data_IF_937615809779
#
_entry.id   IF_937615809779
#
_cell.length_a   1.000
_cell.length_b   1.000
_cell.length_c   1.000
_cell.angle_alpha   90.00
_cell.angle_beta   90.00
_cell.angle_gamma   90.00
#
_symmetry.space_group_name_H-M   'P 1'
#
loop_
_entity.id
_entity.type
_entity.pdbx_description
1 polymer ?
#
# COMPACT_ATOMS: atom_id res chain seq x y z
N UNK A 1 -24.73 -24.57 57.20
CA UNK A 1 -25.30 -24.94 55.56
C UNK A 1 -24.19 -24.41 54.59
N UNK A 2 -23.77 -25.07 53.91
CA UNK A 2 -22.81 -24.82 52.78
C UNK A 2 -23.65 -24.55 51.34
N UNK A 3 -23.60 -23.55 51.11
CA UNK A 3 -24.62 -22.56 50.40
C UNK A 3 -24.06 -23.17 48.70
N UNK A 4 -24.61 -24.06 47.95
CA UNK A 4 -23.98 -24.72 46.66
C UNK A 4 -24.28 -24.13 45.67
N UNK A 5 -23.25 -22.80 45.50
CA UNK A 5 -23.41 -21.73 44.65
C UNK A 5 -22.89 -22.97 43.22
N UNK A 6 -24.07 -22.74 41.68
CA UNK A 6 -24.13 -23.44 40.69
C UNK A 6 -22.56 -23.08 39.84
N UNK A 7 -21.38 -23.59 39.72
CA UNK A 7 -20.29 -23.27 38.82
C UNK A 7 -21.27 -23.21 37.46
N UNK A 8 -21.51 -21.59 36.94
CA UNK A 8 -22.01 -21.32 35.81
C UNK A 8 -20.65 -21.37 35.10
N UNK A 9 -19.65 -22.53 34.89
CA UNK A 9 -18.41 -22.38 33.77
C UNK A 9 -19.91 -22.71 32.85
N UNK A 10 -20.31 -21.46 32.00
CA UNK A 10 -21.00 -22.20 30.74
C UNK A 10 -19.70 -22.25 29.70
N UNK A 11 -19.53 -23.34 29.14
CA UNK A 11 -18.80 -24.18 28.55
C UNK A 11 -18.88 -23.16 27.14
N UNK A 12 -17.82 -22.20 27.12
CA UNK A 12 -17.31 -21.21 25.96
C UNK A 12 -17.19 -22.31 25.12
N UNK A 13 -17.98 -23.18 24.05
CA UNK A 13 -17.59 -23.71 22.96
C UNK A 13 -17.26 -22.98 21.96
N UNK A 14 -16.50 -22.04 22.07
CA UNK A 14 -16.24 -21.49 20.78
C UNK A 14 -15.28 -23.02 19.79
N UNK A 15 -15.15 -22.90 18.63
CA UNK A 15 -15.13 -23.66 17.62
C UNK A 15 -13.24 -23.30 17.44
N UNK A 16 -13.15 -24.65 18.47
CA UNK A 16 -11.02 -24.34 18.24
C UNK A 16 -10.83 -23.99 17.16
N UNK A 17 -9.66 -23.59 16.98
CA UNK A 17 -9.00 -22.81 15.51
C UNK A 17 -8.49 -24.06 14.72
N UNK A 18 -8.61 -25.35 14.89
CA UNK A 18 -8.70 -26.56 14.14
C UNK A 18 -10.03 -26.62 13.55
N UNK A 19 -11.07 -26.92 13.96
CA UNK A 19 -12.58 -26.76 13.40
C UNK A 19 -12.96 -25.97 12.33
N UNK A 20 -12.34 -24.52 12.39
CA UNK A 20 -12.45 -23.38 11.90
C UNK A 20 -11.24 -23.54 10.27
N UNK A 21 -10.23 -24.31 11.05
CA UNK A 21 -9.47 -24.73 9.71
C UNK A 21 -10.01 -25.79 8.75
N UNK A 22 -10.86 -26.98 9.84
CA UNK A 22 -11.38 -27.59 8.70
C UNK A 22 -12.77 -26.87 8.02
N UNK A 23 -13.33 -26.17 8.32
CA UNK A 23 -14.29 -25.15 7.70
C UNK A 23 -13.73 -24.95 6.55
N UNK A 24 -12.54 -24.30 6.14
CA UNK A 24 -11.82 -23.55 5.57
C UNK A 24 -11.07 -24.22 4.16
N UNK A 25 -10.96 -25.65 4.67
CA UNK A 25 -10.73 -26.56 4.11
C UNK A 25 -11.18 -27.33 2.82
N UNK A 26 -12.24 -27.43 3.72
CA UNK A 26 -14.25 -28.21 2.88
C UNK A 26 -14.38 -27.31 1.78
N UNK A 27 -14.45 -25.98 2.71
CA UNK A 27 -14.81 -24.84 1.65
C UNK A 27 -14.15 -24.36 0.70
N UNK A 28 -13.07 -24.68 0.51
CA UNK A 28 -11.72 -24.80 -0.79
C UNK A 28 -12.27 -25.96 -1.60
N UNK A 29 -12.64 -27.12 -0.94
CA UNK A 29 -12.80 -28.17 -1.90
C UNK A 29 -14.27 -27.89 -2.45
N UNK A 30 -15.11 -27.69 -1.79
CA UNK A 30 -15.80 -27.66 -2.09
C UNK A 30 -16.86 -26.01 -2.27
N UNK A 31 -16.53 -25.15 -2.48
CA UNK A 31 -16.82 -23.78 -2.74
C UNK A 31 -18.78 -23.53 -2.64
N UNK A 32 -19.13 -24.27 -3.07
CA UNK A 32 -21.04 -24.10 -2.83
C UNK A 32 -21.16 -24.86 -1.82
N UNK A 33 -20.49 -25.45 -0.64
CA UNK A 33 -21.03 -26.22 0.94
C UNK A 33 -21.46 -24.18 1.35
N UNK A 34 -22.78 -24.23 1.66
CA UNK A 34 -23.43 -23.22 2.03
C UNK A 34 -23.97 -23.86 3.23
N UNK A 35 -24.20 -25.06 4.11
CA UNK A 35 -23.52 -25.75 5.19
C UNK A 35 -22.76 -24.95 5.88
N UNK A 36 -21.81 -25.37 5.79
CA UNK A 36 -20.29 -25.03 5.95
C UNK A 36 -20.09 -23.66 5.63
N UNK A 37 -20.21 -22.47 4.85
CA UNK A 37 -20.39 -21.06 4.86
C UNK A 37 -20.53 -20.50 6.39
N UNK A 38 -22.44 -21.12 6.45
CA UNK A 38 -23.07 -20.46 7.41
C UNK A 38 -22.28 -20.52 8.68
N UNK A 39 -21.74 -21.66 8.99
CA UNK A 39 -21.10 -21.89 9.98
C UNK A 39 -19.68 -20.83 10.29
N UNK A 40 -18.96 -20.70 9.39
CA UNK A 40 -18.00 -20.07 8.78
C UNK A 40 -18.42 -18.51 9.46
N UNK A 41 -19.84 -18.37 8.99
CA UNK A 41 -20.12 -16.55 8.78
C UNK A 41 -20.76 -16.44 10.38
N UNK A 42 -21.36 -17.80 11.02
CA UNK A 42 -21.36 -17.84 12.39
C UNK A 42 -20.64 -17.19 13.38
N UNK A 43 -19.68 -18.67 13.17
CA UNK A 43 -18.43 -18.53 14.13
C UNK A 43 -18.05 -16.48 14.40
N UNK A 44 -18.02 -16.54 13.61
CA UNK A 44 -16.80 -14.75 12.90
C UNK A 44 -17.80 -13.96 13.35
N UNK A 45 -19.12 -13.55 13.11
CA UNK A 45 -20.36 -13.31 13.89
C UNK A 45 -19.99 -12.52 15.28
N UNK A 46 -19.85 -14.33 16.03
CA UNK A 46 -19.90 -14.70 17.31
C UNK A 46 -18.78 -14.06 17.91
N UNK A 47 -17.46 -13.73 17.36
CA UNK A 47 -16.32 -13.28 17.95
C UNK A 47 -16.34 -11.56 17.40
N UNK A 48 -17.21 -11.19 16.85
CA UNK A 48 -16.67 -10.00 16.60
C UNK A 48 -16.28 -9.42 15.29
N UNK A 49 -15.54 -10.43 14.51
CA UNK A 49 -14.93 -10.11 13.32
C UNK A 49 -15.67 -10.21 11.99
N UNK A 50 -16.60 -8.68 12.36
CA UNK A 50 -17.11 -8.56 10.67
C UNK A 50 -16.77 -8.44 9.60
N UNK A 51 -15.60 -8.35 9.39
CA UNK A 51 -14.97 -8.11 8.22
C UNK A 51 -14.70 -9.82 7.79
N UNK A 52 -14.45 -10.21 8.54
CA UNK A 52 -14.01 -11.62 7.69
C UNK A 52 -15.73 -12.27 8.23
N UNK A 53 -16.65 -12.11 8.56
CA UNK A 53 -18.15 -12.71 8.50
C UNK A 53 -18.17 -12.33 7.30
N UNK A 54 -18.31 -10.90 6.76
CA UNK A 54 -18.60 -10.22 5.29
C UNK A 54 -18.13 -10.94 4.32
N UNK A 55 -16.98 -11.52 4.37
CA UNK A 55 -15.95 -11.89 3.51
C UNK A 55 -16.80 -13.27 3.20
N UNK A 56 -17.35 -14.46 3.88
CA UNK A 56 -17.98 -15.42 4.02
C UNK A 56 -19.26 -15.27 3.51
N UNK A 57 -19.61 -14.28 4.01
CA UNK A 57 -21.50 -14.33 3.67
C UNK A 57 -21.98 -13.86 2.71
N UNK A 58 -21.15 -12.86 1.75
CA UNK A 58 -20.77 -12.73 0.28
C UNK A 58 -21.55 -13.37 -0.65
N UNK A 59 -21.25 -14.61 -0.18
CA UNK A 59 -21.31 -16.42 -1.19
C UNK A 59 -22.28 -16.92 -0.58
N UNK A 60 -23.25 -16.68 0.03
CA UNK A 60 -24.20 -16.92 0.97
C UNK A 60 -25.94 -16.22 -0.14
N UNK A 61 -26.77 -17.28 -0.12
CA UNK A 61 -28.05 -16.21 -0.89
C UNK A 61 -29.03 -15.37 -0.13
N UNK A 62 -28.95 -15.32 1.85
CA UNK A 62 -29.63 -14.20 2.02
C UNK A 62 -28.24 -13.12 2.21
N UNK A 63 -27.24 -13.21 2.00
CA UNK A 63 -25.84 -12.27 2.01
C UNK A 63 -25.31 -11.97 3.00
N UNK A 64 -24.29 -11.23 3.17
CA UNK A 64 -23.86 -10.37 3.94
C UNK A 64 -24.69 -9.11 4.40
N UNK A 65 -24.27 -8.63 5.96
CA UNK A 65 -25.36 -7.68 6.42
C UNK A 65 -24.86 -6.35 5.99
N UNK A 66 -25.09 -5.21 5.76
CA UNK A 66 -24.93 -3.66 5.44
C UNK A 66 -23.19 -3.50 6.18
N UNK A 67 -23.30 -4.05 7.62
CA UNK A 67 -22.22 -3.57 8.17
C UNK A 67 -20.92 -4.51 8.17
N UNK A 68 -21.60 -5.69 7.22
CA UNK A 68 -20.27 -6.74 7.00
C UNK A 68 -19.80 -7.09 6.04
N UNK A 69 -20.38 -6.12 4.73
CA UNK A 69 -20.03 -5.52 3.91
C UNK A 69 -19.26 -3.93 3.91
N UNK A 70 -19.47 -3.13 4.98
CA UNK A 70 -18.37 -2.36 4.81
C UNK A 70 -17.09 -2.39 5.12
N UNK A 71 -17.12 -3.39 6.57
CA UNK A 71 -15.97 -4.02 7.37
C UNK A 71 -14.97 -4.41 6.10
N UNK A 72 -15.53 -5.77 5.20
CA UNK A 72 -15.03 -6.51 4.43
C UNK A 72 -14.69 -5.67 3.19
N UNK A 73 -15.35 -4.78 2.86
CA UNK A 73 -15.03 -3.82 1.90
C UNK A 73 -13.43 -2.51 2.33
N UNK A 74 -13.31 -2.15 3.77
CA UNK A 74 -12.49 -1.52 4.20
C UNK A 74 -11.21 -2.65 4.47
N UNK A 75 -11.55 -3.80 4.92
CA UNK A 75 -10.39 -4.94 4.52
C UNK A 75 -9.63 -5.31 3.34
N UNK A 76 -10.85 -5.35 2.42
CA UNK A 76 -9.96 -4.93 0.51
C UNK A 76 -9.48 -3.81 0.57
N UNK A 77 -9.69 -2.87 1.03
CA UNK A 77 -9.05 -1.87 0.75
C UNK A 77 -7.48 -2.47 1.92
N UNK A 78 -7.55 -2.13 2.91
CA UNK A 78 -6.19 -2.89 3.79
C UNK A 78 -5.30 -3.56 2.90
N UNK A 79 -6.03 -4.52 1.93
CA UNK A 79 -5.19 -5.47 1.30
C UNK A 79 -4.90 -5.00 -0.10
N UNK A 80 -5.44 -3.59 -0.60
CA UNK A 80 -5.13 -3.47 -2.11
C UNK A 80 -5.27 -4.73 -2.99
N UNK A 81 -6.93 -5.17 -2.74
CA UNK A 81 -7.23 -6.45 -3.50
C UNK A 81 -7.96 -5.49 -4.46
N UNK A 82 -7.94 -6.17 -5.53
CA UNK A 82 -8.81 -6.68 -7.17
C UNK A 82 -9.63 -7.34 -6.48
N UNK A 83 -10.45 -7.47 -7.74
CA UNK A 83 -11.73 -8.17 -8.15
C UNK A 83 -11.24 -9.94 -7.93
N UNK A 84 -10.45 -10.16 -8.61
CA UNK A 84 -10.13 -11.49 -8.76
C UNK A 84 -9.42 -11.60 -7.20
N UNK A 85 -8.73 -11.32 -6.26
CA UNK A 85 -8.19 -11.40 -5.36
C UNK A 85 -9.91 -11.14 -4.29
N UNK A 86 -10.92 -10.58 -4.32
CA UNK A 86 -11.86 -10.68 -3.49
C UNK A 86 -12.54 -11.49 -3.80
N UNK A 87 -12.98 -12.08 -4.84
CA UNK A 87 -13.43 -13.37 -5.27
C UNK A 87 -12.60 -14.97 -4.73
N UNK A 88 -11.33 -14.65 -5.05
CA UNK A 88 -10.40 -15.91 -4.34
C UNK A 88 -10.64 -15.59 -2.78
N UNK A 89 -10.22 -14.78 -2.35
CA UNK A 89 -10.96 -14.71 -0.90
C UNK A 89 -12.13 -14.99 0.05
N UNK A 90 -13.24 -14.30 -0.76
CA UNK A 90 -14.51 -14.96 -0.66
C UNK A 90 -14.72 -15.93 -0.71
N UNK A 91 -14.09 -16.98 -1.99
CA UNK A 91 -14.46 -18.59 -2.17
C UNK A 91 -15.53 -18.49 -2.95
N UNK A 92 -15.58 -17.30 -4.16
CA UNK A 92 -17.21 -17.27 -4.81
C UNK A 92 -16.86 -18.52 -5.66
N UNK A 93 -17.99 -19.22 -5.96
CA UNK A 93 -18.05 -20.19 -7.20
C UNK A 93 -17.96 -19.29 -8.25
N UNK A 94 -16.77 -20.16 -9.54
CA UNK A 94 -16.94 -18.83 -10.95
C UNK A 94 -18.50 -19.01 -11.50
N UNK A 95 -18.24 -18.10 -12.40
CA UNK A 95 -20.33 -17.17 -12.65
C UNK A 95 -20.57 -16.76 -11.22
N UNK A 96 -20.27 -16.35 -10.06
CA UNK A 96 -20.95 -16.17 -9.07
C UNK A 96 -20.54 -14.15 -8.96
N UNK A 97 -21.74 -13.45 -9.12
CA UNK A 97 -21.63 -12.05 -9.08
C UNK A 97 -21.04 -11.55 -7.52
N UNK A 98 -19.94 -10.84 -7.53
CA UNK A 98 -19.42 -10.07 -6.24
C UNK A 98 -21.30 -9.12 -6.05
N UNK A 99 -21.48 -9.01 -4.83
CA UNK A 99 -22.91 -7.67 -4.62
C UNK A 99 -22.12 -6.38 -5.40
N UNK A 100 -23.03 -5.66 -5.72
CA UNK A 100 -23.33 -4.26 -6.54
C UNK A 100 -22.23 -3.79 -5.49
N UNK A 101 -22.61 -3.41 -4.30
CA UNK A 101 -21.78 -2.70 -3.40
C UNK A 101 -19.92 -2.95 -3.04
N UNK A 102 -19.66 -4.64 -3.57
CA UNK A 102 -18.54 -4.53 -2.86
C UNK A 102 -17.66 -4.21 -4.41
N UNK A 103 -18.45 -4.24 -5.43
CA UNK A 103 -17.74 -4.48 -7.04
C UNK A 103 -17.78 -2.76 -7.16
N UNK A 104 -18.66 -1.59 -6.98
CA UNK A 104 -18.56 -0.55 -6.87
C UNK A 104 -17.47 -0.18 -6.20
N UNK A 105 -17.65 -0.72 -4.37
CA UNK A 105 -16.65 -0.15 -3.36
C UNK A 105 -15.14 -0.97 -4.19
N UNK A 106 -14.70 -1.65 -5.33
CA UNK A 106 -13.70 -1.58 -5.70
C UNK A 106 -13.31 -1.53 -7.27
N UNK A 107 -14.28 -0.67 -8.06
CA UNK A 107 -14.41 -0.01 -9.28
C UNK A 107 -14.30 1.60 -9.12
N UNK A 108 -14.80 1.53 -7.63
CA UNK A 108 -14.50 3.51 -7.43
C UNK A 108 -13.35 3.72 -6.66
N UNK A 109 -12.81 2.54 -6.71
CA UNK A 109 -11.57 2.18 -5.48
C UNK A 109 -10.54 2.33 -6.44
N UNK A 110 -10.55 2.15 -7.62
CA UNK A 110 -9.30 2.45 -8.63
C UNK A 110 -9.71 3.86 -8.83
N UNK A 111 -8.47 4.14 -8.28
CA UNK A 111 -7.68 5.62 -8.66
C UNK A 111 -8.04 5.13 -10.50
N UNK A 112 -8.18 6.11 -10.81
CA UNK A 112 -8.41 5.97 -12.41
C UNK A 112 -6.81 6.03 -12.93
N UNK A 113 -6.84 4.70 -13.38
CA UNK A 113 -6.11 3.86 -13.91
C UNK A 113 -4.96 4.85 -14.39
N UNK A 114 -5.37 6.32 -15.11
CA UNK A 114 -4.90 7.23 -15.26
C UNK A 114 -3.40 8.00 -14.36
N UNK A 115 -4.35 7.63 -13.04
CA UNK A 115 -2.89 8.39 -11.89
C UNK A 115 -2.33 6.99 -11.46
N UNK A 116 -2.41 6.29 -11.51
CA UNK A 116 -1.54 4.36 -11.20
C UNK A 116 -0.66 4.29 -12.07
N UNK A 117 -1.32 4.21 -13.23
CA UNK A 117 -0.21 3.39 -14.27
C UNK A 117 0.14 4.52 -15.12
N UNK A 118 -0.54 6.20 -15.65
CA UNK A 118 0.35 7.31 -16.11
C UNK A 118 0.96 8.19 -15.59
N UNK A 119 0.59 8.76 -13.92
CA UNK A 119 0.62 9.44 -13.07
C UNK A 119 1.99 9.33 -13.04
N UNK A 120 2.32 8.73 -12.29
CA UNK A 120 3.73 8.28 -11.50
C UNK A 120 4.87 8.47 -12.32
N UNK A 121 4.72 7.86 -13.44
CA UNK A 121 5.66 8.09 -14.13
C UNK A 121 6.66 9.16 -14.77
N UNK A 122 5.30 10.22 -15.25
CA UNK A 122 5.12 11.25 -15.27
C UNK A 122 5.81 12.49 -14.59
N UNK A 123 5.26 12.06 -13.00
CA UNK A 123 5.77 12.63 -12.20
C UNK A 123 7.68 12.49 -11.62
N UNK A 124 8.02 11.26 -11.63
CA UNK A 124 8.91 10.62 -11.72
C UNK A 124 9.86 11.25 -13.03
N UNK A 125 9.60 11.25 -14.27
CA UNK A 125 10.03 12.21 -15.61
C UNK A 125 10.34 13.22 -14.99
N UNK A 126 9.08 14.03 -14.45
CA UNK A 126 9.41 15.86 -14.72
C UNK A 126 10.43 15.78 -13.90
N UNK A 127 10.64 15.40 -12.79
CA UNK A 127 11.79 15.15 -11.37
C UNK A 127 13.35 14.90 -11.94
N UNK A 128 13.47 14.27 -12.95
CA UNK A 128 14.86 13.55 -13.24
C UNK A 128 14.80 14.86 -15.04
N UNK A 129 14.24 15.23 -15.35
CA UNK A 129 13.77 16.46 -16.32
C UNK A 129 14.33 17.59 -15.93
N UNK A 130 13.73 17.63 -14.41
CA UNK A 130 14.07 19.13 -13.95
C UNK A 130 15.46 19.14 -13.16
N UNK A 131 15.96 18.23 -12.86
CA UNK A 131 17.28 17.28 -12.44
C UNK A 131 18.62 17.75 -13.46
N UNK A 132 17.73 17.27 -14.30
CA UNK A 132 19.25 17.35 -16.04
C UNK A 132 18.91 18.82 -16.35
N UNK A 133 17.83 19.58 -16.38
CA UNK A 133 18.09 20.73 -16.94
C UNK A 133 18.28 21.91 -15.87
N UNK A 134 18.35 21.59 -14.56
CA UNK A 134 19.28 22.33 -13.77
C UNK A 134 20.59 22.27 -13.75
N UNK A 135 21.05 20.69 -13.85
CA UNK A 135 22.46 20.38 -14.51
C UNK A 135 23.27 20.97 -15.28
N UNK A 136 22.02 21.42 -16.04
CA UNK A 136 23.28 22.21 -17.95
C UNK A 136 22.99 23.76 -17.06
N UNK A 137 22.18 24.13 -16.50
CA UNK A 137 21.83 25.58 -16.20
C UNK A 137 22.78 25.81 -15.12
N UNK A 138 23.24 25.07 -13.92
CA UNK A 138 24.51 24.99 -13.26
C UNK A 138 25.66 24.98 -14.00
N UNK A 139 26.31 23.82 -15.12
CA UNK A 139 27.25 24.40 -15.37
C UNK A 139 27.39 25.21 -16.38
N UNK A 140 26.30 26.12 -17.08
CA UNK A 140 26.48 27.18 -18.07
C UNK A 140 26.76 28.25 -16.80
N UNK A 141 25.89 28.75 -15.76
CA UNK A 141 26.77 29.53 -14.84
C UNK A 141 27.83 29.47 -14.60
N UNK A 142 28.13 28.35 -13.79
CA UNK A 142 29.75 27.80 -13.32
C UNK A 142 30.67 28.55 -13.98
N UNK A 143 30.62 27.77 -15.16
CA UNK A 143 31.66 27.97 -16.37
C UNK A 143 31.41 29.92 -16.66
N UNK A 144 30.18 30.20 -16.86
CA UNK A 144 30.47 32.08 -16.92
C UNK A 144 31.13 32.62 -16.32
N UNK A 145 30.80 32.60 -15.04
CA UNK A 145 30.99 32.85 -14.15
C UNK A 145 32.77 33.14 -14.29
N UNK A 146 32.99 31.42 -13.97
CA UNK A 146 34.57 30.97 -14.09
C UNK A 146 35.53 31.76 -15.34
N UNK A 147 34.72 31.93 -16.63
CA UNK A 147 35.59 32.50 -17.77
C UNK A 147 35.87 34.12 -17.25
N UNK A 148 34.52 34.38 -16.91
CA UNK A 148 34.44 35.69 -16.56
C UNK A 148 35.85 36.21 -15.42
N UNK A 149 36.18 35.59 -14.97
CA UNK A 149 37.27 35.57 -13.36
C UNK A 149 36.47 36.43 -12.68
N UNK A 150 35.24 36.25 -12.24
CA UNK A 150 34.83 37.25 -11.47
C UNK A 150 35.19 36.09 -10.08
N UNK A 151 35.51 37.43 -9.07
CA UNK A 151 35.44 37.02 -7.80
C UNK A 151 34.48 36.22 -6.78
N UNK A 152 33.01 36.24 -7.07
CA UNK A 152 32.03 35.81 -7.05
C UNK A 152 31.90 34.40 -7.69
N UNK A 153 32.72 33.86 -8.64
CA UNK A 153 32.76 32.14 -9.29
C UNK A 153 32.70 31.35 -8.12
N UNK A 154 33.07 31.21 -6.80
CA UNK A 154 33.72 30.20 -5.81
C UNK A 154 32.05 30.39 -5.27
N UNK A 155 31.90 31.27 -4.69
CA UNK A 155 30.30 31.00 -3.99
C UNK A 155 29.08 30.91 -4.86
N UNK A 156 29.15 31.21 -5.71
CA UNK A 156 27.82 31.20 -7.16
C UNK A 156 27.98 29.54 -7.18
N UNK A 157 29.49 29.06 -7.62
CA UNK A 157 29.40 27.69 -7.78
C UNK A 157 28.90 26.90 -6.65
N UNK A 158 29.63 26.80 -5.44
CA UNK A 158 29.48 26.02 -4.38
C UNK A 158 27.41 26.25 -4.28
N UNK A 159 26.76 27.45 -4.57
CA UNK A 159 25.43 27.32 -4.64
C UNK A 159 24.55 26.71 -5.27
N UNK A 160 24.69 26.99 -6.39
CA UNK A 160 24.55 25.86 -7.85
C UNK A 160 24.35 25.08 -7.60
N UNK A 161 25.58 24.35 -7.68
CA UNK A 161 26.33 22.38 -7.22
C UNK A 161 24.95 21.91 -5.88
N UNK A 162 25.12 22.80 -5.03
CA UNK A 162 24.52 22.08 -3.78
C UNK A 162 22.34 22.11 -4.07
N UNK A 163 22.45 23.42 -4.77
CA UNK A 163 20.76 23.25 -5.39
C UNK A 163 20.34 22.57 -6.05
N UNK A 164 21.27 21.97 -7.41
CA UNK A 164 21.39 21.04 -8.22
C UNK A 164 21.30 19.74 -7.56
N UNK A 165 22.27 19.40 -6.44
CA UNK A 165 22.49 18.33 -5.88
C UNK A 165 20.64 17.83 -5.22
N UNK A 166 20.59 19.11 -4.71
CA UNK A 166 18.81 18.82 -3.58
C UNK A 166 17.75 18.48 -4.38
N UNK A 167 17.90 18.93 -5.65
CA UNK A 167 17.32 18.43 -6.29
C UNK A 167 17.45 16.61 -7.07
N UNK A 168 18.34 16.64 -7.31
CA UNK A 168 18.99 15.07 -7.10
C UNK A 168 18.06 14.23 -6.33
N UNK A 169 18.71 14.74 -5.22
CA UNK A 169 17.97 13.85 -4.11
C UNK A 169 16.10 13.96 -3.63
N UNK A 170 15.97 14.64 -4.29
CA UNK A 170 14.32 15.18 -4.78
C UNK A 170 13.84 14.16 -5.65
N UNK A 171 14.42 13.84 -6.50
CA UNK A 171 14.14 13.16 -7.25
C UNK A 171 14.14 11.26 -7.51
N UNK A 172 15.31 11.18 -6.43
CA UNK A 172 15.97 9.86 -6.21
C UNK A 172 14.81 9.53 -4.86
N UNK A 173 14.37 10.40 -4.10
CA UNK A 173 13.01 10.26 -3.31
C UNK A 173 12.06 10.00 -3.94
N UNK A 174 11.10 10.74 -5.32
CA UNK A 174 10.03 10.53 -5.46
C UNK A 174 10.36 8.97 -6.54
N UNK A 175 11.36 8.72 -6.83
CA UNK A 175 11.67 7.19 -7.68
C UNK A 175 11.75 5.87 -6.08
N UNK A 176 12.24 6.37 -5.00
CA UNK A 176 11.85 5.27 -4.42
C UNK A 176 10.61 5.26 -3.11
N UNK A 177 9.81 6.60 -3.38
CA UNK A 177 8.41 6.35 -3.35
C UNK A 177 7.28 5.42 -4.39
N UNK A 178 7.55 5.78 -5.71
CA UNK A 178 7.20 5.30 -6.75
C UNK A 178 7.38 3.74 -6.84
N UNK A 179 8.46 3.17 -6.37
CA UNK A 179 9.19 1.74 -6.10
C UNK A 179 8.04 1.74 -5.03
N UNK A 180 7.99 1.76 -3.62
CA UNK A 180 7.33 1.21 -2.51
C UNK A 180 6.11 1.86 -3.21
N UNK A 181 5.28 2.09 -3.77
CA UNK A 181 3.60 2.16 -4.10
C UNK A 181 3.60 0.98 -4.92
N UNK A 182 4.56 1.38 -6.30
CA UNK A 182 4.42 -0.42 -7.05
C UNK A 182 4.53 -2.03 -6.10
N UNK A 183 5.05 -1.62 -5.06
CA UNK A 183 4.93 -2.99 -3.96
C UNK A 183 6.85 -3.56 -4.73
N UNK A 184 7.45 -2.77 -5.06
CA UNK A 184 8.71 -3.20 -5.42
C UNK A 184 9.56 -3.15 -4.44
N UNK A 185 9.62 -3.57 -3.38
CA UNK A 185 10.17 -3.40 -1.87
C UNK A 185 11.61 -3.26 -1.64
N UNK A 186 12.21 -3.92 -3.30
CA UNK A 186 13.93 -4.09 -3.03
C UNK A 186 14.52 -3.07 -3.85
N UNK A 187 13.54 -2.38 -4.45
CA UNK A 187 13.68 -1.43 -5.60
C UNK A 187 13.92 -0.25 -4.61
N UNK A 188 12.99 -0.15 -3.97
CA UNK A 188 12.36 1.18 -3.03
C UNK A 188 13.60 1.37 -1.75
N UNK A 189 14.20 0.17 -1.23
CA UNK A 189 15.30 0.30 -0.14
C UNK A 189 16.71 0.63 -1.03
N UNK A 190 16.82 0.56 -2.22
CA UNK A 190 17.93 0.76 -3.02
C UNK A 190 17.65 1.54 -3.13
N UNK A 191 17.02 2.48 -3.67
CA UNK A 191 16.47 4.03 -4.00
C UNK A 191 16.72 4.79 -2.75
N UNK A 192 16.06 4.38 -1.53
CA UNK A 192 15.75 5.06 -0.34
C UNK A 192 17.90 5.30 0.11
N UNK A 193 18.33 3.84 -0.29
CA UNK A 193 19.65 4.21 0.35
C UNK A 193 21.01 5.27 -0.63
N UNK A 194 20.64 5.20 -1.88
CA UNK A 194 21.07 6.00 -2.59
C UNK A 194 20.96 7.62 -2.08
N UNK A 195 19.25 7.39 -2.28
CA UNK A 195 18.90 9.02 -1.97
C UNK A 195 19.53 9.76 -0.46
N UNK A 196 20.08 9.01 0.30
CA UNK A 196 20.46 9.52 1.73
C UNK A 196 21.53 9.38 1.85
N UNK A 197 22.78 8.88 0.82
CA UNK A 197 23.95 8.96 -0.08
C UNK A 197 24.36 10.22 -0.58
N UNK A 198 23.25 10.60 -0.83
CA UNK A 198 23.59 12.06 -2.41
C UNK A 198 23.08 12.83 -1.12
N UNK A 199 22.01 12.54 -0.48
CA UNK A 199 21.88 13.85 0.61
C UNK A 199 22.83 14.63 1.51
N UNK A 200 23.61 13.00 1.95
CA UNK A 200 24.57 13.35 2.87
C UNK A 200 26.02 13.80 2.31
N UNK A 201 26.18 13.42 0.84
CA UNK A 201 27.14 14.18 0.07
C UNK A 201 27.00 15.68 -0.31
N UNK A 202 25.84 15.80 -0.69
CA UNK A 202 25.02 17.18 -0.77
C UNK A 202 25.55 18.31 0.59
N UNK A 203 25.31 17.71 2.01
CA UNK A 203 25.41 18.57 3.42
C UNK A 203 26.96 18.71 3.65
N UNK A 204 27.58 17.39 3.74
CA UNK A 204 28.68 17.26 3.85
C UNK A 204 29.98 18.13 2.88
N UNK A 205 29.66 18.07 1.67
CA UNK A 205 30.28 18.58 0.26
C UNK A 205 29.85 20.11 0.72
N UNK A 206 28.94 20.80 0.49
CA UNK A 206 28.34 22.49 1.05
C UNK A 206 29.13 22.95 2.51
N UNK A 207 29.68 22.03 3.49
CA UNK A 207 29.86 22.22 4.82
C UNK A 207 31.86 22.18 4.29
N UNK A 208 32.37 21.38 3.56
CA UNK A 208 33.49 21.46 3.50
C UNK A 208 34.19 22.39 1.92
N UNK A 209 33.38 22.48 1.32
CA UNK A 209 33.07 24.33 0.20
C UNK A 209 33.32 25.42 0.91
N UNK A 210 32.32 25.63 2.00
CA UNK A 210 32.50 26.57 2.90
C UNK A 210 33.71 26.77 3.90
N UNK A 211 34.79 26.69 3.85
CA UNK A 211 35.89 26.46 4.85
C UNK A 211 37.07 26.94 3.99
#
# INVERSE_FOLDING_TARGET
MPSDVPDHRSVDASPGKEQVGAWKARLRDDPADDATRQEIVRHYRRLGHIDQAGRYAVGLADGASADELRAYIGMLWGLNADEATARRLSALLDGQELPASVREALENRALPDELREGGWGCVVGIAWAAFVLTGFVTLAVVFGFTMARSADAHPVGVWWVSFTGWILVGALALTALWSATSARWRAALTWTAIAVAAAAVVLFGGIGLNR
#
